data_IF_338587633383
#
_entry.id   IF_338587633383
#
_cell.length_a   1.000
_cell.length_b   1.000
_cell.length_c   1.000
_cell.angle_alpha   90.00
_cell.angle_beta   90.00
_cell.angle_gamma   90.00
#
_symmetry.space_group_name_H-M   'P 1'
#
loop_
_entity.id
_entity.type
_entity.pdbx_description
1 polymer ?
#
# COMPACT_ATOMS: atom_id res chain seq x y z
N UNK A 1 6.47 -4.88 -4.14
CA UNK A 1 5.96 -6.62 -4.80
C UNK A 1 5.02 -6.95 -4.91
N UNK A 2 4.28 -6.25 -5.52
CA UNK A 2 3.06 -6.83 -6.05
C UNK A 2 3.22 -8.37 -6.09
N UNK A 3 2.82 -9.21 -6.56
CA UNK A 3 3.35 -10.53 -6.94
C UNK A 3 3.16 -10.22 -8.90
N UNK A 4 3.16 -10.59 -9.41
CA UNK A 4 3.03 -11.03 -11.11
C UNK A 4 2.39 -11.99 -11.21
N UNK A 5 1.18 -11.63 -12.24
CA UNK A 5 -0.05 -12.29 -11.92
C UNK A 5 0.21 -13.42 -12.68
N UNK A 6 -0.01 -14.96 -12.02
CA UNK A 6 0.68 -16.02 -12.81
C UNK A 6 -0.75 -16.69 -12.82
N UNK A 7 -0.56 -17.30 -14.23
CA UNK A 7 -1.77 -17.84 -14.60
C UNK A 7 -1.58 -19.43 -14.12
N UNK A 8 -2.60 -19.85 -13.61
CA UNK A 8 -2.77 -21.32 -12.94
C UNK A 8 -3.60 -22.48 -13.80
N UNK A 9 -3.02 -23.52 -13.74
CA UNK A 9 -3.75 -24.14 -14.84
C UNK A 9 -4.68 -25.04 -13.78
N UNK A 10 -5.96 -25.21 -14.09
CA UNK A 10 -7.39 -25.60 -12.83
C UNK A 10 -7.90 -26.18 -13.57
N UNK A 11 -8.73 -27.52 -12.79
CA UNK A 11 -9.58 -28.45 -13.76
C UNK A 11 -10.81 -28.15 -13.15
N UNK A 12 -12.11 -28.28 -14.09
CA UNK A 12 -13.23 -27.60 -13.98
C UNK A 12 -13.97 -28.45 -12.75
N UNK A 13 -14.69 -28.15 -12.25
CA UNK A 13 -15.12 -28.32 -11.02
C UNK A 13 -14.44 -29.01 -9.38
N UNK A 14 -13.27 -29.02 -9.80
CA UNK A 14 -12.23 -29.03 -8.98
C UNK A 14 -11.72 -27.58 -7.99
N UNK A 15 -10.94 -28.11 -7.16
CA UNK A 15 -10.28 -26.70 -6.32
C UNK A 15 -8.93 -26.90 -6.97
N UNK A 16 -8.66 -25.60 -6.97
CA UNK A 16 -7.56 -24.74 -7.12
C UNK A 16 -6.80 -24.22 -6.00
N UNK A 17 -5.42 -23.95 -5.60
CA UNK A 17 -4.73 -23.71 -4.75
C UNK A 17 -4.33 -22.31 -5.60
N UNK A 18 -4.60 -21.12 -4.80
CA UNK A 18 -3.87 -20.25 -5.91
C UNK A 18 -2.50 -19.94 -4.74
N UNK A 19 -1.40 -20.10 -5.18
CA UNK A 19 -0.25 -19.69 -4.43
C UNK A 19 0.03 -18.24 -3.73
N UNK A 20 0.47 -17.79 -3.14
CA UNK A 20 0.98 -16.54 -2.72
C UNK A 20 1.91 -16.93 -1.34
N UNK A 21 2.88 -17.19 -1.00
CA UNK A 21 3.90 -16.04 0.00
C UNK A 21 4.11 -15.36 -0.35
N UNK A 22 4.00 -14.21 1.11
CA UNK A 22 5.06 -12.92 1.38
C UNK A 22 6.57 -13.77 1.60
N UNK A 23 7.39 -12.99 1.06
CA UNK A 23 9.09 -13.88 0.84
C UNK A 23 9.68 -13.25 2.35
N UNK A 24 8.69 -12.43 3.11
CA UNK A 24 9.02 -11.76 4.25
C UNK A 24 7.57 -11.29 4.86
N UNK A 25 7.05 -11.47 6.23
CA UNK A 25 6.23 -10.75 6.36
C UNK A 25 6.65 -9.13 7.20
N UNK A 26 5.87 -8.18 6.33
CA UNK A 26 6.29 -7.13 7.45
C UNK A 26 5.85 -7.04 9.05
N UNK A 27 6.81 -6.61 9.48
CA UNK A 27 6.62 -6.99 11.34
C UNK A 27 5.00 -6.02 11.74
N UNK A 28 4.69 -5.01 10.54
CA UNK A 28 3.06 -4.55 10.63
C UNK A 28 2.50 -4.97 9.91
N UNK A 29 1.95 -5.89 8.88
CA UNK A 29 1.07 -5.93 8.15
C UNK A 29 -0.38 -5.87 8.25
N UNK A 30 -0.85 -4.96 7.54
CA UNK A 30 -1.93 -4.26 8.44
C UNK A 30 -3.50 -4.69 7.83
N UNK A 31 -3.15 -5.48 6.40
CA UNK A 31 -4.16 -5.79 5.78
C UNK A 31 -3.58 -6.51 4.53
N UNK A 32 -4.03 -7.38 3.67
CA UNK A 32 -4.02 -7.36 2.23
C UNK A 32 -5.47 -7.97 1.70
N UNK A 33 -5.54 -8.28 0.61
CA UNK A 33 -6.15 -8.71 -0.06
C UNK A 33 -6.15 -9.04 -1.20
N UNK A 34 -6.91 -9.77 -1.72
CA UNK A 34 -6.73 -10.56 -3.39
C UNK A 34 -8.22 -10.04 -4.13
N UNK A 35 -7.78 -10.04 -5.16
CA UNK A 35 -8.55 -9.07 -6.33
C UNK A 35 -8.20 -9.71 -7.82
N UNK A 36 -9.43 -9.85 -8.29
CA UNK A 36 -9.46 -10.60 -10.03
C UNK A 36 -9.07 -8.82 -10.72
N UNK A 37 -7.96 -9.38 -11.76
CA UNK A 37 -7.25 -9.06 -12.60
C UNK A 37 -8.26 -7.86 -13.08
N UNK A 38 -7.73 -6.08 -13.21
CA UNK A 38 -8.50 -5.19 -13.93
C UNK A 38 -10.23 -5.53 -13.74
N UNK A 39 -10.45 -5.82 -12.44
CA UNK A 39 -12.11 -6.13 -11.74
C UNK A 39 -11.81 -5.01 -9.92
N UNK A 40 -12.68 -5.06 -10.33
CA UNK A 40 -13.39 -4.27 -9.07
C UNK A 40 -13.56 -5.23 -8.20
N UNK A 41 -13.89 -6.60 -8.09
CA UNK A 41 -14.45 -7.86 -7.48
C UNK A 41 -13.34 -7.95 -6.62
N UNK A 42 -13.20 -7.86 -5.33
CA UNK A 42 -12.32 -8.09 -4.23
C UNK A 42 -12.97 -9.30 -3.83
N UNK A 43 -12.05 -10.99 -4.01
CA UNK A 43 -12.07 -11.95 -3.91
C UNK A 43 -11.85 -11.97 -2.50
N UNK A 44 -10.91 -11.62 -1.42
CA UNK A 44 -11.02 -11.72 -0.16
C UNK A 44 -10.22 -10.42 0.64
N UNK A 45 -10.55 -10.01 1.63
CA UNK A 45 -9.71 -8.91 2.43
C UNK A 45 -9.57 -9.71 3.39
N UNK A 46 -8.32 -9.20 4.17
CA UNK A 46 -7.77 -9.71 5.60
C UNK A 46 -7.76 -8.28 6.33
N UNK A 47 -8.18 -8.05 7.40
CA UNK A 47 -7.46 -7.17 8.19
C UNK A 47 -7.35 -7.71 9.78
N UNK A 48 -6.52 -7.64 10.72
CA UNK A 48 -6.20 -7.32 12.17
C UNK A 48 -7.39 -7.50 12.81
N UNK A 49 -8.40 -6.65 12.23
CA UNK A 49 -10.17 -7.04 12.52
C UNK A 49 -10.98 -8.11 12.56
N UNK A 50 -10.18 -8.47 11.57
CA UNK A 50 -11.11 -10.06 11.29
C UNK A 50 -12.02 -9.51 10.34
N UNK A 51 -12.41 -8.10 9.73
CA UNK A 51 -13.25 -7.80 8.61
C UNK A 51 -12.89 -7.66 7.07
N UNK A 52 -14.04 -8.93 6.34
CA UNK A 52 -13.79 -9.72 5.26
C UNK A 52 -14.81 -8.30 4.77
N UNK A 53 -14.21 -7.56 3.62
CA UNK A 53 -15.10 -7.16 2.33
C UNK A 53 -15.45 -8.17 1.37
N UNK A 54 -16.35 -8.81 1.04
CA UNK A 54 -16.55 -9.39 -0.06
C UNK A 54 -17.36 -8.83 -1.07
N UNK A 55 -16.91 -8.02 -1.68
CA UNK A 55 -17.91 -7.59 -2.98
C UNK A 55 -18.78 -8.09 -3.74
N UNK A 56 -18.08 -9.94 -4.04
CA UNK A 56 -18.71 -10.59 -4.96
C UNK A 56 -19.34 -11.89 -4.21
N UNK A 57 -20.74 -11.99 -4.14
CA UNK A 57 -21.21 -12.95 -4.14
C UNK A 57 -20.95 -14.36 -4.35
N UNK A 58 -20.47 -14.27 -5.94
CA UNK A 58 -19.70 -15.97 -6.19
C UNK A 58 -19.02 -16.24 -6.12
N UNK A 59 -18.21 -15.68 -4.77
CA UNK A 59 -16.80 -16.59 -4.53
C UNK A 59 -16.98 -16.40 -2.95
N UNK A 60 -17.89 -16.30 -2.41
CA UNK A 60 -17.97 -16.27 -1.39
C UNK A 60 -17.85 -17.68 -0.44
N UNK A 61 -18.76 -18.80 -1.31
CA UNK A 61 -18.76 -20.32 -0.66
C UNK A 61 -17.74 -20.54 -1.35
N UNK A 62 -17.22 -20.62 -1.91
CA UNK A 62 -16.15 -21.06 -2.92
C UNK A 62 -14.77 -20.84 -2.44
N UNK A 63 -15.04 -20.03 -1.55
CA UNK A 63 -13.01 -19.82 -1.03
C UNK A 63 -13.00 -20.31 0.01
N UNK A 64 -11.62 -20.93 0.05
CA UNK A 64 -11.08 -21.68 1.77
C UNK A 64 -9.69 -20.38 1.91
N UNK A 65 -10.00 -19.76 3.08
CA UNK A 65 -8.26 -19.14 3.49
C UNK A 65 -7.72 -20.05 4.69
N UNK A 66 -6.72 -19.91 4.82
CA UNK A 66 -5.96 -20.43 5.40
C UNK A 66 -5.07 -19.63 6.89
N UNK A 67 -6.12 -18.85 7.67
CA UNK A 67 -5.91 -17.82 8.48
C UNK A 67 -4.65 -18.13 9.65
N UNK A 68 -4.20 -19.44 10.03
CA UNK A 68 -3.31 -19.88 10.43
C UNK A 68 -1.97 -19.88 10.29
N UNK A 69 -1.86 -19.91 8.56
CA UNK A 69 -0.77 -19.77 7.97
C UNK A 69 -0.14 -18.34 7.96
N UNK A 70 -1.16 -17.44 8.06
CA UNK A 70 -0.89 -15.79 7.66
C UNK A 70 0.47 -15.47 8.63
N UNK A 71 0.50 -16.11 9.52
CA UNK A 71 2.25 -15.36 10.42
C UNK A 71 3.25 -16.29 9.63
N UNK A 72 3.09 -17.21 9.10
CA UNK A 72 4.11 -17.64 8.17
C UNK A 72 4.38 -16.71 6.95
N UNK A 73 3.48 -16.35 6.66
CA UNK A 73 3.98 -15.43 5.20
C UNK A 73 3.08 -16.32 4.45
N UNK A 74 2.36 -17.40 4.21
CA UNK A 74 1.40 -18.44 3.79
C UNK A 74 0.15 -17.23 3.40
N UNK A 75 -0.27 -16.76 2.77
CA UNK A 75 -1.67 -16.09 2.19
C UNK A 75 -2.16 -16.45 0.85
N UNK A 76 -1.75 -17.78 0.69
CA UNK A 76 -2.54 -18.60 -0.34
C UNK A 76 -3.83 -18.65 -0.09
N UNK A 77 -4.55 -18.87 -1.22
CA UNK A 77 -6.79 -18.99 -1.12
C UNK A 77 -6.70 -19.99 -2.12
N UNK A 78 -7.94 -20.95 -1.64
CA UNK A 78 -8.20 -22.21 -2.55
C UNK A 78 -9.51 -21.59 -2.54
N UNK A 79 -9.57 -21.65 -4.57
CA UNK A 79 -10.70 -21.50 -4.95
C UNK A 79 -11.65 -23.26 -5.16
N UNK A 80 -12.45 -23.57 -4.45
CA UNK A 80 -13.56 -24.76 -4.74
C UNK A 80 -14.48 -24.28 -6.04
N UNK A 81 -14.76 -25.60 -6.56
CA UNK A 81 -15.65 -25.74 -7.91
C UNK A 81 -15.23 -24.96 -8.69
N UNK A 82 -14.34 -24.56 -9.47
CA UNK A 82 -13.66 -23.89 -10.69
C UNK A 82 -15.01 -24.18 -11.34
N UNK A 83 -14.90 -22.72 -12.46
CA UNK A 83 -15.97 -22.55 -13.14
C UNK A 83 -15.40 -22.01 -14.55
N UNK A 84 -15.52 -22.49 -15.46
CA UNK A 84 -15.52 -21.28 -17.16
C UNK A 84 -15.22 -20.38 -16.75
N UNK A 85 -14.32 -19.13 -16.21
CA UNK A 85 -14.58 -18.06 -16.52
C UNK A 85 -13.00 -17.83 -16.88
N UNK A 86 -13.00 -16.99 -17.98
CA UNK A 86 -12.39 -16.81 -19.12
C UNK A 86 -10.56 -16.24 -18.43
N UNK A 87 -10.11 -17.42 -17.58
CA UNK A 87 -8.60 -16.47 -17.32
C UNK A 87 -8.86 -15.55 -16.37
N UNK A 88 -9.39 -16.78 -14.65
CA UNK A 88 -8.80 -15.93 -13.73
C UNK A 88 -7.16 -16.00 -13.45
N UNK A 89 -6.97 -13.96 -13.97
CA UNK A 89 -5.87 -13.41 -13.26
C UNK A 89 -5.88 -12.87 -12.10
N UNK A 90 -5.58 -13.16 -11.12
CA UNK A 90 -5.78 -12.45 -9.71
C UNK A 90 -4.62 -11.68 -9.78
N UNK A 91 -4.70 -10.47 -8.93
CA UNK A 91 -3.59 -9.82 -8.49
C UNK A 91 -3.91 -9.65 -7.03
N UNK A 92 -2.53 -9.99 -5.99
CA UNK A 92 -2.37 -9.64 -5.13
C UNK A 92 -1.77 -8.49 -4.60
N UNK A 93 -2.30 -7.15 -3.49
CA UNK A 93 -2.08 -5.88 -3.28
C UNK A 93 -1.83 -6.13 -1.71
N UNK A 94 -0.26 -5.76 -1.36
CA UNK A 94 -0.02 -5.96 0.04
C UNK A 94 0.48 -4.31 0.45
N UNK A 95 -0.09 -4.02 1.77
CA UNK A 95 0.50 -2.76 2.52
C UNK A 95 0.86 -2.62 3.75
N UNK A 96 2.45 -1.94 4.14
CA UNK A 96 3.03 -1.40 5.15
C UNK A 96 2.73 -0.24 5.58
N UNK A 97 2.27 0.20 6.70
CA UNK A 97 2.26 1.40 6.98
C UNK A 97 3.59 2.21 6.99
N UNK A 98 3.71 3.22 6.62
CA UNK A 98 4.52 4.09 6.94
C UNK A 98 4.59 4.66 7.87
N UNK A 99 5.87 4.67 9.19
CA UNK A 99 6.12 4.89 10.61
C UNK A 99 7.15 6.44 10.43
N UNK A 100 7.29 6.42 12.12
CA UNK A 100 8.56 8.27 12.17
C UNK A 100 8.03 8.59 11.26
N UNK A 101 6.93 9.34 11.37
CA UNK A 101 6.89 10.53 10.43
C UNK A 101 7.36 11.49 11.02
N UNK A 102 8.05 12.61 10.09
CA UNK A 102 8.93 13.47 10.29
C UNK A 102 8.97 14.62 9.60
N UNK A 103 8.45 16.02 10.09
CA UNK A 103 8.19 17.22 8.76
C UNK A 103 9.72 18.05 9.49
N UNK A 104 10.77 18.29 8.95
CA UNK A 104 11.70 19.59 9.75
C UNK A 104 11.87 20.73 8.72
N UNK A 105 11.74 21.34 9.46
CA UNK A 105 12.24 23.67 8.81
C UNK A 105 13.85 23.33 9.37
N UNK A 106 14.18 23.59 7.79
CA UNK A 106 15.72 23.53 7.96
C UNK A 106 16.37 25.30 7.67
N UNK A 107 17.00 25.73 8.51
CA UNK A 107 17.45 27.20 8.53
C UNK A 107 18.11 27.51 7.30
N UNK A 108 18.09 26.58 6.03
CA UNK A 108 18.21 27.05 5.15
C UNK A 108 17.08 27.25 4.08
N UNK A 109 15.85 27.76 4.36
CA UNK A 109 14.76 27.65 4.42
C UNK A 109 14.18 26.39 3.25
N UNK A 110 14.33 25.48 3.91
CA UNK A 110 14.42 23.95 3.20
C UNK A 110 13.42 23.32 4.04
N UNK A 111 12.57 22.96 3.42
CA UNK A 111 11.95 21.94 4.30
C UNK A 111 11.98 19.95 4.13
N UNK A 112 11.83 19.31 4.82
CA UNK A 112 12.58 17.73 5.05
C UNK A 112 11.73 16.93 5.83
N UNK A 113 10.97 15.71 4.90
CA UNK A 113 10.07 15.25 5.26
C UNK A 113 10.85 13.56 4.94
N UNK A 114 10.56 12.74 5.97
CA UNK A 114 10.84 11.45 6.58
C UNK A 114 10.14 10.41 6.85
N UNK A 115 9.74 9.40 6.57
CA UNK A 115 9.42 8.60 6.99
C UNK A 115 9.87 7.09 6.60
N UNK A 116 9.43 5.81 7.59
CA UNK A 116 9.99 4.73 7.07
C UNK A 116 8.53 3.59 7.51
N UNK A 117 9.49 2.54 6.81
CA UNK A 117 8.74 0.86 7.19
C UNK A 117 7.58 0.73 6.09
N UNK A 118 7.00 1.68 5.08
CA UNK A 118 6.07 1.53 4.61
C UNK A 118 6.43 0.75 3.52
N UNK A 119 5.31 0.47 2.94
CA UNK A 119 5.11 -0.86 1.41
C UNK A 119 3.84 -0.20 0.59
N UNK A 120 3.63 -0.24 -0.32
CA UNK A 120 4.23 -0.15 -1.69
C UNK A 120 5.14 0.76 -1.44
N UNK A 121 5.72 1.24 -2.58
CA UNK A 121 6.26 2.94 -2.81
C UNK A 121 5.25 3.70 -2.97
N UNK A 122 5.66 4.69 -2.01
CA UNK A 122 4.77 6.05 -1.45
C UNK A 122 5.14 6.66 -2.71
N UNK A 123 3.35 7.97 -3.08
CA UNK A 123 3.34 8.84 -3.94
C UNK A 123 3.55 10.03 -2.93
N UNK A 124 4.94 11.11 -3.34
CA UNK A 124 4.90 12.10 -2.08
C UNK A 124 4.81 13.37 -2.84
N UNK A 125 4.25 13.97 -2.19
CA UNK A 125 3.44 15.21 -2.89
C UNK A 125 3.67 16.61 -1.77
N UNK A 126 4.04 18.04 -1.86
CA UNK A 126 3.94 18.95 -0.68
C UNK A 126 2.94 19.92 -1.55
N UNK A 127 2.64 20.44 -0.22
CA UNK A 127 1.56 22.08 -0.36
C UNK A 127 1.90 22.58 0.32
N UNK A 128 2.79 24.19 0.08
CA UNK A 128 2.89 25.38 0.73
C UNK A 128 1.29 26.25 0.82
N UNK A 129 1.34 27.05 1.67
CA UNK A 129 0.77 28.53 1.88
C UNK A 129 1.33 29.41 2.03
N UNK A 130 1.07 30.51 1.05
CA UNK A 130 1.63 31.99 1.00
C UNK A 130 0.72 32.79 2.35
N UNK A 131 1.55 33.85 2.30
CA UNK A 131 0.93 35.21 3.09
C UNK A 131 -0.43 35.83 2.90
N UNK A 132 -0.34 35.37 1.46
CA UNK A 132 -2.30 35.68 1.29
C UNK A 132 -3.01 34.33 1.27
N UNK A 133 -3.04 33.86 1.78
CA UNK A 133 -3.32 32.13 1.73
C UNK A 133 -3.54 31.21 0.68
N UNK A 134 -2.94 31.76 -0.63
CA UNK A 134 -3.11 31.12 -1.84
C UNK A 134 -2.30 30.00 -1.33
N UNK A 135 -3.26 28.54 -1.90
CA UNK A 135 -2.60 27.69 -1.74
C UNK A 135 -1.97 26.84 -2.91
N UNK A 136 -0.41 26.78 -2.87
CA UNK A 136 0.52 25.93 -3.89
C UNK A 136 1.05 24.69 -3.85
N UNK A 137 1.08 24.26 -4.94
CA UNK A 137 1.16 22.36 -4.92
C UNK A 137 2.77 22.89 -5.54
N UNK A 138 3.91 22.20 -4.87
CA UNK A 138 5.48 22.13 -4.98
C UNK A 138 5.78 21.37 -5.26
N UNK A 139 6.66 21.54 -7.00
CA UNK A 139 6.85 20.56 -7.73
C UNK A 139 8.47 20.30 -7.44
N UNK A 140 9.01 21.48 -7.18
CA UNK A 140 10.33 20.86 -6.82
C UNK A 140 11.19 20.30 -6.40
N UNK A 141 10.58 19.54 -5.22
CA UNK A 141 10.88 18.60 -4.66
C UNK A 141 11.65 17.59 -4.51
N UNK A 142 13.01 17.55 -4.12
CA UNK A 142 13.79 16.28 -4.24
C UNK A 142 13.78 14.91 -3.45
N UNK A 143 12.96 14.17 -3.78
CA UNK A 143 12.43 12.75 -3.14
C UNK A 143 13.57 11.52 -3.28
N UNK A 144 14.24 11.13 -2.10
CA UNK A 144 15.01 10.20 -1.89
C UNK A 144 14.60 8.90 -1.53
N UNK A 145 14.50 7.79 -2.21
CA UNK A 145 13.72 6.12 -2.05
C UNK A 145 14.96 5.57 -1.98
N UNK A 146 14.76 5.21 0.09
CA UNK A 146 15.60 3.41 0.53
C UNK A 146 14.71 2.45 0.51
N UNK A 147 15.25 1.28 -0.30
CA UNK A 147 14.20 0.45 -0.02
C UNK A 147 15.50 -0.86 0.74
N UNK A 148 14.69 -1.06 2.51
CA UNK A 148 15.41 -1.96 3.18
C UNK A 148 15.80 -3.14 2.93
N UNK A 149 16.84 -3.68 2.62
CA UNK A 149 17.30 -4.70 2.42
C UNK A 149 16.84 -6.33 2.79
N UNK A 150 16.00 -6.16 4.09
CA UNK A 150 15.93 -7.13 4.92
C UNK A 150 13.94 -7.21 4.96
N UNK A 151 13.73 -6.21 5.35
CA UNK A 151 12.30 -5.98 5.63
C UNK A 151 11.36 -5.78 3.89
N UNK A 152 12.25 -5.54 3.12
CA UNK A 152 11.92 -4.90 2.05
C UNK A 152 11.10 -3.51 1.72
N UNK A 153 10.73 -3.17 2.99
CA UNK A 153 9.98 -1.78 3.01
C UNK A 153 10.85 -0.76 2.71
N UNK A 154 10.10 0.56 2.33
CA UNK A 154 10.62 1.68 1.70
C UNK A 154 10.65 3.03 2.93
N UNK A 155 11.70 3.64 2.79
CA UNK A 155 12.10 4.69 3.43
C UNK A 155 11.69 5.77 2.61
N UNK A 156 11.39 7.04 2.75
CA UNK A 156 11.08 8.01 1.61
C UNK A 156 12.18 9.85 2.82
N UNK A 157 12.36 9.85 2.28
CA UNK A 157 13.21 11.49 2.22
C UNK A 157 13.11 12.85 1.43
N UNK A 158 12.13 13.21 1.69
CA UNK A 158 11.67 14.41 1.11
C UNK A 158 12.07 15.41 1.16
N UNK A 159 12.81 16.89 0.22
CA UNK A 159 13.24 17.91 0.22
C UNK A 159 12.60 18.95 -0.23
N UNK A 160 11.92 20.09 -0.32
CA UNK A 160 11.39 21.05 -0.88
C UNK A 160 11.88 22.65 -0.29
N UNK A 161 12.06 23.67 -1.35
CA UNK A 161 12.18 24.65 -0.94
C UNK A 161 11.09 25.16 -0.46
N UNK A 162 11.51 26.13 0.82
CA UNK A 162 10.12 26.69 1.99
C UNK A 162 9.77 28.48 2.10
N UNK A 163 10.72 28.89 0.67
CA UNK A 163 10.91 30.26 0.64
C UNK A 163 9.38 30.95 0.57
N UNK A 164 9.52 32.11 1.26
CA UNK A 164 7.94 32.69 1.08
C UNK A 164 6.78 32.51 1.91
N UNK A 165 6.46 30.68 2.13
CA UNK A 165 5.66 30.24 2.55
C UNK A 165 5.44 30.37 3.99
N UNK A 166 4.32 30.72 4.46
CA UNK A 166 4.10 30.91 5.53
C UNK A 166 3.72 29.18 6.23
N UNK A 167 3.17 28.40 5.97
CA UNK A 167 3.19 26.75 5.78
C UNK A 167 3.52 26.12 4.90
N UNK A 168 4.06 24.91 5.19
CA UNK A 168 4.20 23.81 4.31
C UNK A 168 3.69 22.71 4.88
N UNK A 169 2.96 21.46 3.66
CA UNK A 169 2.50 20.28 3.99
C UNK A 169 3.11 19.44 3.66
N UNK A 170 3.72 18.26 4.13
CA UNK A 170 3.80 17.11 3.02
C UNK A 170 2.86 15.76 3.14
N UNK A 171 2.71 15.67 2.00
CA UNK A 171 1.68 15.15 1.59
C UNK A 171 2.31 13.13 1.41
N UNK A 172 2.29 12.32 2.17
CA UNK A 172 2.71 10.80 1.29
C UNK A 172 1.10 9.98 1.20
N UNK A 173 1.37 9.47 0.44
CA UNK A 173 0.10 8.39 -0.15
C UNK A 173 1.13 7.13 -0.26
N UNK A 174 0.06 6.29 0.10
CA UNK A 174 -0.20 4.55 -0.04
C UNK A 174 -0.86 4.27 -0.93
N UNK A 175 -0.32 3.62 -2.19
CA UNK A 175 -1.03 3.55 -3.08
C UNK A 175 -2.15 2.34 -3.45
N UNK A 176 -1.64 1.46 -2.43
CA UNK A 176 -2.63 0.16 -2.10
C UNK A 176 -3.43 0.33 -0.67
N UNK A 177 -3.41 0.88 0.41
CA UNK A 177 -3.98 1.17 1.12
C UNK A 177 -5.33 2.42 1.15
N UNK A 178 -4.30 3.44 0.39
CA UNK A 178 -5.43 4.80 0.28
C UNK A 178 -4.83 5.55 1.07
N UNK A 179 -4.57 5.03 2.33
CA UNK A 179 -3.83 5.86 3.27
C UNK A 179 -3.59 7.29 2.96
N UNK A 180 -3.52 8.12 3.06
CA UNK A 180 -3.04 9.60 3.71
C UNK A 180 -2.31 10.07 4.68
N UNK A 181 -1.20 10.68 4.41
CA UNK A 181 -0.09 11.23 5.93
C UNK A 181 -0.18 12.89 5.46
N UNK A 182 -0.26 13.40 6.31
CA UNK A 182 -0.27 14.86 6.32
C UNK A 182 0.26 15.14 7.16
N UNK A 183 1.85 15.41 7.42
CA UNK A 183 2.22 16.47 8.20
C UNK A 183 2.97 17.97 7.83
N UNK A 184 2.56 18.92 8.66
CA UNK A 184 2.27 20.34 8.47
C UNK A 184 2.93 21.15 9.33
N UNK A 185 3.64 21.85 8.77
CA UNK A 185 4.86 23.11 9.85
C UNK A 185 3.50 24.56 9.36
N UNK A 186 3.92 25.52 10.43
CA UNK A 186 3.85 26.67 10.12
C UNK A 186 4.79 27.76 11.01
N UNK A 187 5.08 28.44 10.35
CA UNK A 187 5.70 29.64 10.48
C UNK A 187 4.82 30.59 12.23
N UNK A 188 5.82 30.61 12.82
CA UNK A 188 4.83 30.91 14.39
C UNK A 188 4.62 32.81 14.68
#
# INVERSE_FOLDING_TARGET
MGQTPQCLNATLGRSVLIPCSLPELPLSLRWFYWQEDQSSNIFFHWDPRGQTLSVADEYMNRRQVFKSEFSSGNISIRLDNVAVMNRYKSTLQVSSLYKDRLLMVNNNNSATCTTHGGYPEPKVSWAGLNKSNDLQDLQDAETSLQRDPTEKTFSVTSCVSVKELQSVTCIITNPHSHEIIKENCKDR
#
